data_IF_666860996546
#
_entry.id   IF_666860996546
#
_cell.length_a   1.000
_cell.length_b   1.000
_cell.length_c   1.000
_cell.angle_alpha   90.00
_cell.angle_beta   90.00
_cell.angle_gamma   90.00
#
_symmetry.space_group_name_H-M   'P 1'
#
loop_
_entity.id
_entity.type
_entity.pdbx_description
1 polymer ?
#
# COMPACT_ATOMS: atom_id res chain seq x y z
N UNK A 1 12.82 -25.55 -1.66
CA UNK A 1 11.60 -25.26 -0.45
C UNK A 1 12.60 -24.63 0.84
N UNK A 2 12.98 -23.00 1.19
CA UNK A 2 13.35 -22.59 2.24
C UNK A 2 12.77 -23.60 3.61
N UNK A 3 13.35 -24.53 4.68
CA UNK A 3 12.18 -25.22 5.56
C UNK A 3 11.96 -23.90 6.03
N UNK A 4 10.79 -23.50 7.18
CA UNK A 4 10.03 -22.74 7.63
C UNK A 4 11.15 -22.44 8.82
N UNK A 5 11.33 -23.71 9.56
CA UNK A 5 12.26 -23.60 10.87
C UNK A 5 13.50 -23.11 10.77
N UNK A 6 14.45 -23.00 9.49
CA UNK A 6 15.14 -22.47 9.27
C UNK A 6 15.32 -20.65 8.95
N UNK A 7 14.45 -20.69 8.32
CA UNK A 7 13.70 -18.98 8.23
C UNK A 7 13.68 -18.09 8.98
N UNK A 8 12.97 -18.53 10.29
CA UNK A 8 12.62 -18.33 11.26
C UNK A 8 13.59 -18.18 12.25
N UNK A 9 14.17 -18.94 12.46
CA UNK A 9 15.51 -19.22 13.09
C UNK A 9 16.77 -18.37 12.68
N UNK A 10 17.19 -18.14 11.25
CA UNK A 10 17.64 -17.04 11.00
C UNK A 10 17.14 -15.41 11.66
N UNK A 11 15.78 -15.49 11.26
CA UNK A 11 15.27 -13.91 11.63
C UNK A 11 15.45 -13.85 13.57
N UNK A 12 15.01 -14.89 14.40
CA UNK A 12 15.10 -14.83 15.18
C UNK A 12 16.74 -13.87 15.91
N UNK A 13 17.77 -15.04 15.39
CA UNK A 13 19.09 -14.42 15.13
C UNK A 13 19.56 -13.55 14.72
N UNK A 14 18.87 -12.86 13.80
CA UNK A 14 19.13 -11.69 12.98
C UNK A 14 19.08 -10.14 14.06
N UNK A 15 17.23 -10.41 14.50
CA UNK A 15 16.46 -9.63 15.82
C UNK A 15 17.57 -9.31 16.65
N UNK A 16 17.60 -10.52 17.72
CA UNK A 16 18.53 -10.84 18.67
C UNK A 16 19.94 -10.18 18.40
N UNK A 17 20.40 -10.37 17.73
CA UNK A 17 21.60 -9.50 17.57
C UNK A 17 21.57 -7.87 17.16
N UNK A 18 20.43 -7.45 16.50
CA UNK A 18 19.75 -6.18 16.01
C UNK A 18 19.60 -5.35 17.39
N UNK A 19 19.02 -6.48 18.29
CA UNK A 19 18.79 -5.64 20.27
C UNK A 19 19.95 -5.63 20.70
N UNK A 20 21.42 -6.40 20.22
CA UNK A 20 22.37 -6.51 21.03
C UNK A 20 22.46 -7.64 22.00
N UNK A 21 21.50 -8.46 22.53
CA UNK A 21 21.36 -9.53 23.18
C UNK A 21 22.10 -10.70 22.19
N UNK A 22 22.84 -11.25 23.73
CA UNK A 22 23.57 -12.43 23.81
C UNK A 22 22.85 -13.65 23.73
N UNK A 23 23.04 -15.27 23.34
CA UNK A 23 22.13 -16.02 23.43
C UNK A 23 21.56 -16.41 25.07
N UNK A 24 22.21 -16.25 25.73
CA UNK A 24 22.00 -16.41 27.16
C UNK A 24 20.90 -15.41 27.63
N UNK A 25 21.10 -14.07 27.38
CA UNK A 25 19.98 -13.14 27.74
C UNK A 25 18.53 -13.11 27.19
N UNK A 26 18.50 -13.27 25.75
CA UNK A 26 17.28 -14.04 25.29
C UNK A 26 16.90 -15.28 25.67
N UNK A 27 17.41 -16.47 26.11
CA UNK A 27 17.38 -17.45 26.64
C UNK A 27 16.30 -17.60 28.23
N UNK A 28 17.15 -16.49 28.75
CA UNK A 28 16.54 -16.11 29.95
C UNK A 28 14.96 -15.29 30.18
N UNK A 29 14.57 -15.17 28.90
CA UNK A 29 13.88 -13.71 28.87
C UNK A 29 12.94 -14.79 28.60
N UNK A 30 12.87 -15.93 27.67
CA UNK A 30 11.89 -16.40 27.29
C UNK A 30 11.92 -18.36 28.25
N UNK A 31 12.59 -17.99 29.37
CA UNK A 31 12.47 -19.05 29.93
C UNK A 31 12.92 -20.54 29.32
N UNK A 32 14.02 -20.38 28.67
CA UNK A 32 14.54 -21.62 27.30
C UNK A 32 15.77 -22.13 27.87
N UNK A 33 16.30 -22.72 27.83
CA UNK A 33 18.11 -23.26 28.05
C UNK A 33 18.71 -22.26 26.69
N UNK A 34 19.72 -22.13 26.95
CA UNK A 34 20.38 -21.65 25.50
C UNK A 34 21.00 -22.64 24.27
N UNK A 35 21.11 -23.56 25.20
CA UNK A 35 20.94 -25.05 24.40
C UNK A 35 19.58 -25.06 23.33
N UNK A 36 18.82 -24.91 23.53
CA UNK A 36 17.14 -24.82 22.96
C UNK A 36 17.36 -23.61 22.06
N UNK A 37 17.63 -22.46 22.79
CA UNK A 37 17.86 -21.28 22.12
C UNK A 37 18.52 -21.50 20.44
N UNK A 38 19.94 -21.77 20.97
CA UNK A 38 20.70 -22.30 19.70
C UNK A 38 20.23 -22.64 18.60
N UNK A 39 19.30 -23.99 19.14
CA UNK A 39 18.41 -25.28 17.93
C UNK A 39 17.92 -24.49 17.23
N UNK A 40 16.95 -23.94 18.15
CA UNK A 40 15.86 -22.54 17.71
C UNK A 40 16.14 -21.82 16.28
N UNK A 41 17.84 -20.80 16.84
CA UNK A 41 18.45 -20.35 15.82
C UNK A 41 19.18 -21.17 14.61
N UNK A 42 19.49 -22.22 14.78
CA UNK A 42 19.89 -23.08 13.86
C UNK A 42 18.85 -23.69 12.94
N UNK A 43 17.81 -23.69 13.02
CA UNK A 43 16.38 -24.10 12.34
C UNK A 43 16.32 -25.75 12.30
N UNK A 44 17.33 -26.33 13.43
CA UNK A 44 17.41 -27.85 13.58
C UNK A 44 15.85 -28.38 14.41
N UNK A 45 14.89 -27.72 15.27
CA UNK A 45 14.23 -27.74 15.76
C UNK A 45 13.17 -26.34 15.28
N UNK A 46 11.80 -26.93 15.45
CA UNK A 46 10.69 -26.58 15.50
C UNK A 46 10.33 -25.40 16.67
N UNK A 47 10.06 -24.25 16.59
CA UNK A 47 9.18 -23.62 17.54
C UNK A 47 7.84 -23.95 17.51
N UNK A 48 7.61 -23.76 18.93
CA UNK A 48 6.05 -23.89 18.88
C UNK A 48 5.47 -22.34 18.88
N UNK A 49 4.71 -22.13 18.75
CA UNK A 49 3.34 -21.00 18.29
C UNK A 49 3.28 -19.99 19.66
N UNK A 50 3.38 -20.38 21.09
CA UNK A 50 3.57 -19.56 22.35
C UNK A 50 4.89 -18.89 22.13
N UNK A 51 5.67 -20.08 21.92
CA UNK A 51 7.77 -19.80 21.99
C UNK A 51 7.81 -18.98 21.35
N UNK A 52 7.44 -19.27 20.27
CA UNK A 52 7.43 -17.91 19.06
C UNK A 52 7.10 -16.42 19.46
N UNK A 53 5.57 -16.61 19.61
CA UNK A 53 5.30 -15.37 20.28
C UNK A 53 5.96 -14.51 21.55
N UNK A 54 6.63 -15.65 22.75
CA UNK A 54 7.38 -15.21 23.80
C UNK A 54 8.53 -14.16 22.99
N UNK A 55 9.33 -14.64 21.91
CA UNK A 55 10.50 -14.72 21.47
C UNK A 55 10.17 -13.12 20.67
N UNK A 56 9.28 -12.75 19.89
CA UNK A 56 8.42 -11.72 19.36
C UNK A 56 8.42 -10.96 20.39
N UNK A 57 7.47 -10.80 21.22
CA UNK A 57 7.74 -10.02 22.13
C UNK A 57 9.03 -9.32 22.79
N UNK A 58 10.16 -10.32 23.35
CA UNK A 58 11.42 -9.85 23.98
C UNK A 58 12.17 -9.41 22.85
N UNK A 59 11.64 -9.57 21.63
CA UNK A 59 12.33 -8.81 20.70
C UNK A 59 11.96 -7.66 19.90
N UNK A 60 10.61 -7.15 20.54
CA UNK A 60 9.66 -6.03 20.15
C UNK A 60 9.56 -6.08 18.84
N UNK A 61 8.85 -7.67 18.22
CA UNK A 61 9.20 -7.36 16.46
C UNK A 61 7.32 -8.12 16.44
N UNK A 62 7.28 -8.06 15.58
CA UNK A 62 5.94 -9.05 15.16
C UNK A 62 6.62 -10.56 15.17
N UNK A 63 4.89 -11.52 15.07
CA UNK A 63 5.09 -12.77 14.73
C UNK A 63 5.80 -13.01 12.97
N UNK A 64 5.58 -11.99 12.13
CA UNK A 64 4.96 -12.22 10.57
C UNK A 64 6.40 -11.64 10.53
N UNK A 65 7.01 -10.48 11.27
CA UNK A 65 8.79 -10.76 11.10
C UNK A 65 9.37 -11.61 11.00
N UNK A 66 9.23 -12.74 11.67
CA UNK A 66 9.74 -13.76 12.24
C UNK A 66 9.75 -15.03 11.50
N UNK A 67 8.53 -14.62 10.43
CA UNK A 67 8.36 -15.68 9.84
C UNK A 67 8.15 -15.73 8.55
N UNK A 68 8.51 -16.70 7.15
CA UNK A 68 8.70 -16.58 5.88
C UNK A 68 7.55 -15.56 4.93
N UNK A 69 7.28 -14.27 4.60
CA UNK A 69 6.38 -13.86 3.76
C UNK A 69 5.46 -15.52 3.31
N UNK A 70 4.06 -14.76 3.93
CA UNK A 70 3.32 -16.02 3.07
C UNK A 70 3.14 -15.74 1.41
N UNK A 71 4.20 -15.22 1.09
CA UNK A 71 3.79 -14.90 -0.55
C UNK A 71 4.88 -16.07 -0.79
N UNK A 72 5.97 -16.63 -0.32
CA UNK A 72 7.21 -17.40 -0.51
C UNK A 72 6.79 -18.77 -1.07
N UNK A 73 5.68 -18.92 -0.61
CA UNK A 73 4.81 -20.84 -0.48
C UNK A 73 3.71 -20.45 -1.49
N UNK A 74 2.98 -18.85 -2.02
CA UNK A 74 2.47 -18.81 -3.10
C UNK A 74 3.50 -19.67 -4.56
N UNK A 75 2.56 -19.66 -4.95
CA UNK A 75 3.26 -20.48 -6.82
C UNK A 75 3.87 -18.50 -7.18
N UNK A 76 4.97 -18.39 -7.53
CA UNK A 76 5.29 -17.25 -7.97
C UNK A 76 4.13 -16.57 -8.72
N UNK A 77 3.56 -15.21 -8.42
CA UNK A 77 2.42 -15.13 -9.29
C UNK A 77 3.20 -14.56 -10.24
N UNK A 78 2.89 -15.17 -11.37
CA UNK A 78 3.42 -14.52 -12.62
C UNK A 78 2.74 -13.10 -12.65
N UNK A 79 3.58 -11.97 -12.89
CA UNK A 79 3.55 -10.52 -12.65
C UNK A 79 1.97 -10.28 -13.40
N UNK A 80 0.82 -10.95 -13.57
CA UNK A 80 -0.05 -9.50 -13.93
C UNK A 80 -1.00 -10.65 -15.13
N UNK A 81 -0.52 -11.68 -15.24
CA UNK A 81 -1.72 -12.86 -16.55
C UNK A 81 -2.56 -13.22 -15.59
N UNK A 82 -3.39 -12.66 -15.83
CA UNK A 82 -4.90 -13.84 -15.46
C UNK A 82 -5.97 -14.10 -14.75
N UNK A 83 -4.87 -12.97 -13.60
CA UNK A 83 -5.61 -13.60 -11.87
C UNK A 83 -7.30 -13.13 -11.94
N UNK A 84 -7.99 -13.92 -11.77
CA UNK A 84 -9.50 -13.52 -11.40
C UNK A 84 -9.09 -13.18 -10.22
N UNK A 85 -9.68 -11.65 -9.88
CA UNK A 85 -9.69 -10.74 -8.21
C UNK A 85 -10.20 -11.54 -8.14
N UNK A 86 -10.32 -11.61 -6.62
CA UNK A 86 -11.52 -12.40 -5.56
C UNK A 86 -12.54 -11.24 -5.56
N UNK A 87 -13.68 -11.80 -5.77
CA UNK A 87 -15.11 -11.45 -5.75
C UNK A 87 -15.38 -10.00 -4.74
N UNK A 88 -14.77 -10.19 -4.05
CA UNK A 88 -14.38 -9.24 -2.46
C UNK A 88 -13.24 -8.26 -2.67
N UNK A 89 -12.95 -8.64 -3.58
CA UNK A 89 -12.28 -7.16 -3.83
C UNK A 89 -12.47 -6.05 -4.46
N UNK A 90 -12.23 -4.91 -3.76
CA UNK A 90 -12.48 -3.43 -3.84
C UNK A 90 -12.33 -2.95 -5.40
N UNK A 91 -11.35 -3.55 -6.30
CA UNK A 91 -11.16 -3.28 -7.74
C UNK A 91 -11.96 -4.46 -8.65
N UNK A 92 -12.88 -5.50 -7.88
CA UNK A 92 -13.45 -6.37 -8.78
C UNK A 92 -14.25 -6.14 -9.58
N UNK A 93 -15.28 -5.23 -9.26
CA UNK A 93 -16.83 -4.86 -9.87
C UNK A 93 -16.68 -3.90 -11.28
N UNK A 94 -16.40 -3.23 -11.00
CA UNK A 94 -16.51 -1.99 -11.83
C UNK A 94 -14.97 -1.59 -12.84
N UNK A 95 -15.11 -1.33 -14.04
CA UNK A 95 -14.52 -0.78 -15.06
C UNK A 95 -13.81 0.46 -14.82
N UNK A 96 -14.84 1.72 -14.35
CA UNK A 96 -14.47 2.70 -13.66
C UNK A 96 -14.76 3.16 -12.32
N UNK A 97 -13.45 3.78 -11.70
CA UNK A 97 -13.58 4.41 -10.29
C UNK A 97 -13.12 5.84 -10.49
N UNK A 98 -13.72 6.09 -9.47
CA UNK A 98 -13.38 8.14 -9.41
C UNK A 98 -12.74 8.95 -8.17
N UNK A 99 -11.55 9.19 -8.68
CA UNK A 99 -10.53 9.65 -8.08
C UNK A 99 -10.60 11.36 -7.38
N UNK A 100 -10.43 11.57 -6.38
CA UNK A 100 -10.45 12.94 -5.46
C UNK A 100 -9.71 13.20 -4.92
N UNK A 101 -8.89 14.11 -5.17
CA UNK A 101 -7.69 14.53 -4.26
C UNK A 101 -7.80 16.55 -4.05
N UNK A 102 -7.27 16.89 -3.29
CA UNK A 102 -7.28 18.38 -3.21
C UNK A 102 -5.89 18.98 -4.20
N UNK A 103 -6.79 20.01 -5.11
CA UNK A 103 -5.46 20.72 -5.94
C UNK A 103 -5.68 21.93 -5.78
N UNK A 104 -4.61 22.81 -5.28
CA UNK A 104 -4.23 24.39 -5.49
C UNK A 104 -3.66 24.66 -6.62
N UNK A 105 -4.01 25.38 -7.84
CA UNK A 105 -3.60 26.04 -8.50
C UNK A 105 -2.75 27.02 -7.95
N UNK A 106 -2.32 27.76 -6.96
CA UNK A 106 -1.60 28.75 -6.28
C UNK A 106 -1.14 28.26 -5.08
N UNK A 107 -0.17 29.06 -4.52
CA UNK A 107 0.73 29.00 -3.11
C UNK A 107 -0.69 29.36 -2.30
N UNK A 108 -1.48 29.89 -2.35
CA UNK A 108 -3.00 30.65 -1.35
C UNK A 108 -4.10 29.22 -1.72
N UNK A 109 -3.50 28.54 0.16
CA UNK A 109 -4.66 27.82 0.57
C UNK A 109 -6.37 28.14 0.27
N UNK A 110 -6.65 29.67 0.38
CA UNK A 110 -7.82 29.94 -0.32
C UNK A 110 -8.47 29.46 -1.91
N UNK A 111 -7.70 29.21 -2.81
CA UNK A 111 -7.90 28.36 -4.34
C UNK A 111 -7.48 26.98 -4.47
N UNK A 112 -8.24 26.48 -2.59
CA UNK A 112 -7.81 25.09 -3.00
C UNK A 112 -9.09 24.09 -3.18
N UNK A 113 -9.69 23.26 -4.19
CA UNK A 113 -10.33 22.93 -4.66
C UNK A 113 -10.53 21.13 -5.11
N UNK A 114 -11.39 20.47 -5.11
CA UNK A 114 -11.27 18.70 -5.27
C UNK A 114 -11.58 18.65 -6.71
N UNK A 115 -10.11 18.32 -7.27
CA UNK A 115 -10.34 17.39 -8.56
C UNK A 115 -11.36 16.27 -9.11
N UNK A 116 -12.04 15.85 -9.58
CA UNK A 116 -12.69 15.01 -9.85
C UNK A 116 -11.79 14.06 -10.93
N UNK A 117 -11.40 12.45 -10.89
CA UNK A 117 -10.70 11.85 -12.10
C UNK A 117 -11.24 10.86 -11.68
N UNK A 118 -11.05 10.33 -12.66
CA UNK A 118 -11.59 9.05 -13.60
C UNK A 118 -10.61 7.91 -13.83
N UNK A 119 -10.78 6.49 -13.13
CA UNK A 119 -9.94 5.88 -13.14
C UNK A 119 -10.63 4.66 -14.22
N UNK A 120 -10.16 4.41 -15.64
CA UNK A 120 -10.78 3.67 -16.08
C UNK A 120 -9.94 2.16 -16.07
N UNK A 121 -10.26 0.85 -15.96
CA UNK A 121 -9.23 -0.35 -15.70
C UNK A 121 -10.05 -1.21 -17.07
N UNK A 122 -9.16 -1.61 -17.72
CA UNK A 122 -9.64 -2.77 -19.01
C UNK A 122 -8.98 -3.99 -17.91
N UNK A 123 -9.90 -4.81 -18.27
CA UNK A 123 -9.42 -6.37 -17.72
C UNK A 123 -8.80 -6.76 -19.07
N UNK A 124 -7.78 -8.07 -18.60
CA UNK A 124 -6.59 -8.68 -19.74
C UNK A 124 -6.93 -10.16 -19.01
N UNK A 125 -7.40 -11.49 -20.05
CA UNK A 125 -7.52 -12.66 -19.74
C UNK A 125 -5.49 -13.15 -19.57
N UNK A 126 -4.60 -12.50 -20.47
CA UNK A 126 -3.55 -13.09 -20.39
C UNK A 126 -2.08 -11.73 -20.12
N UNK A 127 -2.86 -10.68 -19.92
CA UNK A 127 -1.99 -9.87 -19.26
C UNK A 127 -2.17 -9.02 -17.95
N UNK A 128 -1.25 -8.20 -17.70
CA UNK A 128 -1.75 -7.16 -16.93
C UNK A 128 -2.86 -6.35 -17.13
N UNK A 129 -3.75 -6.19 -15.91
CA UNK A 129 -5.10 -5.57 -16.66
C UNK A 129 -3.88 -3.99 -16.99
N UNK A 130 -4.77 -2.90 -17.70
CA UNK A 130 -4.40 -1.77 -18.21
C UNK A 130 -5.26 -0.97 -17.49
N UNK A 131 -4.76 0.09 -17.11
CA UNK A 131 -5.30 1.51 -16.27
C UNK A 131 -5.18 3.05 -17.20
N UNK A 132 -6.57 3.48 -17.07
CA UNK A 132 -6.41 4.83 -18.15
C UNK A 132 -6.67 5.70 -16.73
N UNK A 133 -6.15 6.69 -16.45
CA UNK A 133 -6.31 7.57 -15.28
C UNK A 133 -6.47 9.23 -16.16
N UNK A 134 -7.84 9.44 -16.43
CA UNK A 134 -8.50 10.54 -16.68
C UNK A 134 -8.50 12.01 -15.38
N UNK A 135 -7.50 12.75 -16.03
CA UNK A 135 -7.45 13.86 -14.57
C UNK A 135 -8.02 15.15 -14.74
N UNK A 136 -8.49 15.99 -14.10
CA UNK A 136 -9.67 16.80 -14.28
C UNK A 136 -10.71 16.87 -15.34
N UNK A 137 -11.78 15.98 -14.74
CA UNK A 137 -12.84 15.49 -16.08
C UNK A 137 -13.74 16.87 -15.63
N UNK A 138 -13.91 17.46 -16.74
CA UNK A 138 -15.28 18.59 -16.87
C UNK A 138 -16.52 18.59 -16.72
N UNK A 139 -16.81 16.76 -16.93
CA UNK A 139 -18.01 16.15 -16.88
C UNK A 139 -18.11 14.46 -16.29
N UNK A 140 -17.52 14.53 -14.83
CA UNK A 140 -17.05 12.67 -15.01
C UNK A 140 -18.72 12.25 -14.68
N UNK A 141 -19.48 12.67 -14.27
CA UNK A 141 -20.87 11.48 -14.74
C UNK A 141 -20.98 11.74 -15.92
N UNK A 142 -21.31 12.04 -17.15
CA UNK A 142 -21.74 11.88 -18.48
C UNK A 142 -20.42 11.52 -19.58
N UNK A 143 -19.09 12.29 -19.38
CA UNK A 143 -18.43 11.92 -20.30
C UNK A 143 -17.10 11.85 -19.28
N UNK A 144 -16.47 11.26 -18.69
CA UNK A 144 -15.68 11.43 -18.04
C UNK A 144 -14.16 11.60 -18.99
N UNK A 145 -14.13 11.28 -20.46
CA UNK A 145 -12.67 10.68 -21.06
C UNK A 145 -12.32 12.62 -21.60
N UNK A 146 -14.02 13.67 -21.37
CA UNK A 146 -13.87 15.12 -21.48
C UNK A 146 -12.58 15.15 -19.91
N UNK A 147 -11.55 15.55 -20.33
CA UNK A 147 -10.26 16.03 -19.33
C UNK A 147 -8.99 16.36 -19.40
N UNK A 148 -8.45 16.59 -18.83
CA UNK A 148 -7.38 17.87 -19.08
C UNK A 148 -6.15 16.65 -19.67
N UNK A 149 -6.04 15.62 -18.71
CA UNK A 149 -4.71 15.02 -19.33
C UNK A 149 -5.12 13.38 -19.04
N UNK A 150 -4.59 12.67 -19.85
CA UNK A 150 -4.55 11.40 -19.90
C UNK A 150 -3.07 10.40 -19.29
N UNK A 151 -3.42 9.38 -18.38
CA UNK A 151 -2.55 8.58 -18.22
C UNK A 151 -2.85 7.34 -18.32
N UNK A 152 -1.81 6.42 -19.16
CA UNK A 152 -1.62 5.20 -19.75
C UNK A 152 -1.25 4.45 -18.40
N UNK A 153 -1.26 3.22 -18.30
CA UNK A 153 -0.03 1.79 -17.61
C UNK A 153 -1.20 0.60 -17.31
N UNK A 154 0.05 0.22 -16.31
CA UNK A 154 -0.43 -1.08 -15.71
C UNK A 154 -0.94 -1.45 -14.49
N UNK A 155 -1.93 -2.13 -13.65
CA UNK A 155 -2.56 -2.49 -12.25
C UNK A 155 -1.94 -3.81 -11.78
N UNK A 156 -1.30 -3.33 -10.62
CA UNK A 156 -1.18 -4.74 -9.69
C UNK A 156 -1.72 -4.32 -8.65
N UNK A 157 -1.88 -6.17 -8.41
CA UNK A 157 -3.27 -6.33 -7.37
C UNK A 157 -2.41 -7.18 -6.48
N UNK A 158 -1.99 -6.42 -4.89
CA UNK A 158 -1.94 -7.35 -3.74
C UNK A 158 -3.14 -7.14 -3.02
N UNK A 159 -2.94 -7.84 -1.86
CA UNK A 159 -4.12 -8.87 -0.51
C UNK A 159 -4.02 -7.18 0.32
N UNK A 160 -3.06 -5.91 0.53
CA UNK A 160 -3.64 -5.10 1.22
C UNK A 160 -3.71 -3.70 0.34
N UNK A 161 -3.07 -3.77 -0.78
CA UNK A 161 -2.52 -2.39 -1.82
C UNK A 161 -2.74 -2.68 -3.68
N UNK A 162 -3.02 -1.66 -4.26
CA UNK A 162 -3.17 -2.20 -5.26
C UNK A 162 -2.30 -0.76 -6.08
N UNK A 163 -1.57 -0.93 -6.92
CA UNK A 163 -0.85 0.56 -7.75
C UNK A 163 -1.07 0.26 -9.10
N UNK A 164 -1.44 1.34 -9.49
CA UNK A 164 -0.96 2.17 -10.51
C UNK A 164 0.22 2.22 -11.04
N UNK A 165 0.57 1.59 -11.78
CA UNK A 165 2.03 2.70 -12.53
C UNK A 165 1.88 3.09 -14.13
N UNK A 166 1.61 4.03 -13.99
CA UNK A 166 0.81 5.64 -15.02
C UNK A 166 1.88 6.27 -15.64
N UNK A 167 1.54 6.61 -16.53
CA UNK A 167 3.06 6.79 -17.99
C UNK A 167 1.69 8.33 -18.64
N UNK A 168 2.41 9.49 -18.66
CA UNK A 168 1.74 10.58 -19.35
C UNK A 168 1.31 10.45 -20.99
N UNK A 169 0.20 10.32 -21.40
CA UNK A 169 0.05 9.89 -22.73
C UNK A 169 0.64 11.33 -23.90
N UNK A 170 1.06 12.53 -23.64
CA UNK A 170 1.46 13.27 -23.90
C UNK A 170 2.58 14.23 -23.77
N UNK A 171 3.19 13.44 -22.21
CA UNK A 171 4.77 13.98 -22.07
C UNK A 171 5.67 12.78 -21.88
N UNK A 172 6.00 12.07 -22.82
CA UNK A 172 7.05 11.19 -22.42
C UNK A 172 7.97 11.46 -20.92
N UNK A 173 8.01 10.22 -20.62
CA UNK A 173 8.80 10.23 -19.25
C UNK A 173 8.08 10.72 -18.07
N UNK A 174 6.70 11.39 -17.41
CA UNK A 174 6.10 11.31 -16.79
C UNK A 174 4.98 10.43 -16.08
N UNK A 175 5.87 10.18 -15.43
CA UNK A 175 5.36 8.80 -14.43
C UNK A 175 4.48 9.26 -13.50
N UNK A 176 3.35 8.98 -13.48
CA UNK A 176 2.48 8.68 -12.16
C UNK A 176 2.06 7.61 -11.28
N UNK A 177 2.13 7.19 -10.40
CA UNK A 177 2.27 6.34 -9.22
C UNK A 177 0.74 6.54 -8.76
N UNK A 178 0.02 5.51 -8.09
CA UNK A 178 -1.35 5.90 -7.55
C UNK A 178 -1.08 3.90 -6.72
N UNK A 179 -1.06 4.37 -5.03
CA UNK A 179 -0.80 3.09 -4.20
C UNK A 179 -2.06 3.45 -2.95
N UNK A 180 -3.04 2.59 -3.57
CA UNK A 180 -4.42 2.73 -3.08
C UNK A 180 -4.52 1.05 -1.89
N UNK A 181 -5.10 1.50 -1.17
CA UNK A 181 -5.78 0.65 -0.16
C UNK A 181 -6.39 -0.24 -0.29
N UNK A 182 -6.59 -1.36 0.14
CA UNK A 182 -7.80 -2.59 -0.19
C UNK A 182 -8.09 -2.81 0.68
N UNK A 183 -9.71 -2.64 1.21
CA UNK A 183 -10.29 -1.95 2.51
C UNK A 183 -10.81 -3.32 2.69
N UNK A 184 -10.64 -3.97 3.93
CA UNK A 184 -10.91 -5.58 4.58
C UNK A 184 -12.66 -5.33 4.65
N UNK A 185 -13.09 -4.63 4.62
CA UNK A 185 -14.70 -4.57 4.78
C UNK A 185 -15.38 -4.25 2.77
N UNK A 186 -16.83 -4.48 2.99
CA UNK A 186 -17.61 -3.97 1.54
C UNK A 186 -17.58 -2.14 1.88
N UNK A 187 -16.95 -1.54 1.39
CA UNK A 187 -17.16 0.13 1.30
C UNK A 187 -17.61 0.07 -0.03
N UNK A 188 -17.77 1.64 -0.06
CA UNK A 188 -17.99 2.11 -1.44
C UNK A 188 -16.78 3.26 -2.11
N UNK A 189 -15.79 3.10 -0.73
CA UNK A 189 -14.79 4.37 -1.25
C UNK A 189 -13.56 3.53 0.05
N UNK A 190 -11.85 3.69 -0.70
CA UNK A 190 -11.11 3.75 -0.40
C UNK A 190 -9.85 4.72 -0.18
N UNK A 191 -9.25 4.83 0.36
CA UNK A 191 -8.60 6.05 0.29
C UNK A 191 -6.70 5.42 -0.41
N UNK A 192 -5.90 6.60 -0.81
CA UNK A 192 -4.39 6.00 -1.36
C UNK A 192 -3.70 7.41 -0.75
N UNK A 193 -2.44 7.20 -1.91
CA UNK A 193 -1.15 7.89 -2.07
C UNK A 193 -1.20 8.17 -3.90
N UNK A 194 -1.29 9.25 -3.89
CA UNK A 194 -0.89 9.37 -5.74
C UNK A 194 0.33 10.85 -5.60
N UNK A 195 1.29 9.83 -6.55
CA UNK A 195 2.40 10.39 -6.63
C UNK A 195 2.61 10.85 -7.92
N UNK A 196 3.92 11.96 -8.14
CA UNK A 196 4.21 12.44 -9.53
C UNK A 196 4.56 13.74 -9.62
N UNK A 197 4.62 14.45 -11.08
CA UNK A 197 5.07 15.35 -10.84
C UNK A 197 4.16 17.05 -10.45
N UNK A 198 4.46 18.12 -9.55
CA UNK A 198 3.22 18.96 -9.42
C UNK A 198 2.92 19.62 -10.65
N UNK A 199 2.09 19.81 -11.25
CA UNK A 199 1.78 20.53 -12.55
C UNK A 199 1.98 21.84 -11.97
N UNK A 200 1.88 22.32 -11.14
CA UNK A 200 2.20 24.11 -10.78
C UNK A 200 3.50 24.56 -10.59
N UNK A 201 4.15 23.91 -9.98
CA UNK A 201 5.66 23.63 -9.42
C UNK A 201 6.82 22.87 -10.07
N UNK A 202 6.16 22.39 -10.94
CA UNK A 202 7.12 21.02 -12.12
C UNK A 202 8.23 20.03 -10.76
N UNK A 203 7.64 19.61 -9.08
CA UNK A 203 8.29 19.52 -8.51
C UNK A 203 7.75 17.95 -8.08
N UNK A 204 8.87 16.75 -7.44
CA UNK A 204 7.93 15.51 -7.23
C UNK A 204 6.40 16.17 -6.58
N UNK A 205 6.05 15.74 -6.06
CA UNK A 205 4.69 15.92 -5.18
C UNK A 205 3.89 14.19 -4.42
N UNK A 206 3.30 14.26 -3.38
CA UNK A 206 2.33 13.09 -3.16
C UNK A 206 1.15 14.13 -2.29
N UNK A 207 -0.02 13.48 -2.78
CA UNK A 207 -1.60 13.86 -1.95
C UNK A 207 -1.78 12.69 -1.71
N UNK A 208 -2.70 12.54 -0.91
CA UNK A 208 -3.54 11.82 -0.55
C UNK A 208 -5.13 11.76 -1.28
N UNK A 209 -5.14 10.88 -1.69
CA UNK A 209 -6.79 10.30 -2.27
C UNK A 209 -8.19 9.93 -1.68
N UNK A 210 -8.97 10.28 -2.18
CA UNK A 210 -10.04 9.11 -1.95
C UNK A 210 -10.60 8.38 -3.76
N UNK A 211 -10.60 7.16 -3.68
CA UNK A 211 -11.20 6.24 -4.82
C UNK A 211 -12.67 5.82 -4.50
N UNK A 212 -13.72 5.84 -5.25
CA UNK A 212 -14.58 5.47 -5.08
C UNK A 212 -15.20 4.73 -6.20
N UNK A 213 -15.95 3.66 -6.09
CA UNK A 213 -17.02 2.97 -7.16
C UNK A 213 -18.14 4.19 -7.75
N UNK A 214 -18.81 4.68 -7.20
CA UNK A 214 -19.61 6.01 -7.57
C UNK A 214 -19.10 7.29 -7.12
N UNK A 215 -19.59 8.01 -8.54
CA UNK A 215 -19.53 9.70 -7.85
C UNK A 215 -20.02 10.08 -6.23
N UNK A 216 -19.37 10.56 -5.69
CA UNK A 216 -19.86 10.75 -4.15
C UNK A 216 -19.72 12.34 -4.49
N UNK A 217 -20.64 13.03 -3.48
CA UNK A 217 -20.50 14.60 -3.27
C UNK A 217 -20.14 14.58 -2.35
N UNK A 218 -19.10 15.89 -3.36
CA UNK A 218 -18.27 16.78 -2.35
C UNK A 218 -18.61 17.75 -1.30
N UNK A 219 -18.36 17.32 0.18
CA UNK A 219 -18.48 17.85 1.44
C UNK A 219 -17.85 18.39 1.95
N UNK A 220 -18.10 19.20 3.10
CA UNK A 220 -16.42 19.71 3.85
C UNK A 220 -16.17 18.30 4.46
N UNK A 221 -16.81 17.68 4.70
CA UNK A 221 -15.85 16.09 5.26
C UNK A 221 -15.22 15.47 4.68
N UNK A 222 -15.48 15.52 3.27
CA UNK A 222 -14.72 15.13 2.13
C UNK A 222 -13.42 15.69 1.99
N UNK A 223 -13.83 17.27 1.90
CA UNK A 223 -12.37 18.15 1.81
C UNK A 223 -11.13 17.64 3.20
N UNK A 224 -11.81 17.39 4.55
CA UNK A 224 -11.51 16.87 5.86
C UNK A 224 -10.27 15.90 5.59
N UNK A 225 -11.05 14.82 4.97
CA UNK A 225 -10.56 13.58 4.99
C UNK A 225 -9.46 13.43 4.02
N UNK A 226 -9.45 14.53 2.66
CA UNK A 226 -8.62 14.77 1.98
C UNK A 226 -7.58 15.78 2.11
N UNK A 227 -7.72 16.65 3.35
CA UNK A 227 -6.74 17.07 3.80
C UNK A 227 -5.65 16.49 4.82
N UNK A 228 -4.26 16.64 4.68
CA UNK A 228 -2.91 16.33 5.57
C UNK A 228 -2.87 16.68 7.01
N UNK A 229 -3.79 17.44 7.27
CA UNK A 229 -3.45 18.43 8.88
C UNK A 229 -4.46 17.35 9.95
N UNK A 230 -5.06 16.54 9.80
CA UNK A 230 -5.09 15.55 10.83
C UNK A 230 -4.13 15.12 11.96
N UNK A 231 -4.44 15.39 13.32
CA UNK A 231 -3.51 14.96 14.05
C UNK A 231 -2.55 13.57 14.24
N UNK A 232 -2.89 12.76 13.70
CA UNK A 232 -2.24 11.62 13.36
C UNK A 232 -1.29 12.08 12.34
N UNK A 233 -1.58 12.03 11.20
CA UNK A 233 -0.72 12.66 9.78
C UNK A 233 0.62 13.45 10.11
N UNK A 234 0.35 14.71 11.20
CA UNK A 234 0.82 15.55 11.36
C UNK A 234 2.03 14.61 12.87
N UNK A 235 1.34 14.03 13.63
CA UNK A 235 2.60 13.32 14.76
C UNK A 235 3.66 12.10 13.68
N UNK A 236 2.66 11.25 12.76
CA UNK A 236 3.77 10.58 11.63
C UNK A 236 4.44 11.81 10.73
N UNK A 237 4.27 12.40 10.56
CA UNK A 237 5.14 12.96 9.66
C UNK A 237 6.15 13.85 10.85
N UNK A 238 5.90 14.19 12.11
CA UNK A 238 6.79 15.02 12.51
C UNK A 238 7.53 13.86 13.50
N UNK A 239 6.93 12.44 13.98
CA UNK A 239 7.96 11.94 14.74
C UNK A 239 8.72 10.59 13.85
N UNK A 240 7.89 10.28 12.91
CA UNK A 240 8.35 8.90 11.94
C UNK A 240 8.92 9.66 10.54
N UNK A 241 8.83 10.90 10.18
CA UNK A 241 9.29 11.34 9.28
C UNK A 241 9.07 10.95 7.47
N UNK A 242 7.69 10.48 7.88
CA UNK A 242 6.80 9.84 7.00
C UNK A 242 5.37 10.14 6.73
N UNK A 243 4.71 10.37 5.73
CA UNK A 243 3.09 10.31 4.77
C UNK A 243 2.72 8.95 5.10
N UNK A 244 1.89 8.61 6.01
CA UNK A 244 1.05 7.47 6.08
C UNK A 244 -0.80 7.76 6.10
N UNK A 245 -1.34 7.11 5.20
CA UNK A 245 -2.07 7.56 4.65
C UNK A 245 -3.36 6.52 5.46
N UNK A 246 -4.33 6.64 6.46
CA UNK A 246 -4.89 6.09 7.21
C UNK A 246 -6.67 5.82 6.51
#
# INVERSE_FOLDING_TARGET
>A
MQNICQYAGAQIRYYRKLRGYTLSELANRINKSVSTLSKYEGGTISVDLLTLSEIAVSLEVTIEQLLPPAHQNAPARENGAGLSLDPRHFFAHRDVYYMYFLFSPSRNAANMGVTVNAIEIKRNENAPDEAYLYCDCSDPETNYKCCKFVYHGTVLYYDFVVYFLLENMYHVGCHDYICAKVPFTHTNTTTGLYTGVSESLRNPAATKVIISKSLINITEDTVKELTLNDKDTIYDFKNRNALIVR
#
